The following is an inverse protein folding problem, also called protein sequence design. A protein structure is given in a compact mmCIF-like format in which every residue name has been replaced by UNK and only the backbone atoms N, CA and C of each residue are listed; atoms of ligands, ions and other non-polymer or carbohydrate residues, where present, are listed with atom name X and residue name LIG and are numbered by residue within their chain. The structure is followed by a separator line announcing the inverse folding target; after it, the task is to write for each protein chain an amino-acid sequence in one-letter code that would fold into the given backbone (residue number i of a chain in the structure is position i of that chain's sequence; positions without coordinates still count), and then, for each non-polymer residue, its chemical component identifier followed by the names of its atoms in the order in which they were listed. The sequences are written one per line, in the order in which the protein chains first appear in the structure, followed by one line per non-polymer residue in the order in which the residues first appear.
data_IF_843638187158
#
_entry.id   IF_843638187158
#
_cell.length_a   1.000
_cell.length_b   1.000
_cell.length_c   1.000
_cell.angle_alpha   90.00
_cell.angle_beta   90.00
_cell.angle_gamma   90.00
#
_symmetry.space_group_name_H-M   'P 1'
#
loop_
_entity.id
_entity.type
_entity.pdbx_description
1 polymer ?
#
# COMPACT_ATOMS: atom_id res chain seq x y z
N UNK A 1 8.85 -18.45 30.29
CA UNK A 1 9.31 -16.85 30.10
C UNK A 1 9.68 -16.40 29.06
N UNK A 2 10.65 -17.17 28.57
CA UNK A 2 11.51 -16.66 27.43
C UNK A 2 10.22 -16.34 25.81
N UNK A 3 9.13 -16.91 25.54
CA UNK A 3 7.69 -16.99 24.60
C UNK A 3 7.40 -15.62 24.84
N UNK A 4 7.24 -15.26 26.19
CA UNK A 4 6.27 -14.46 26.97
C UNK A 4 6.93 -12.90 26.38
N UNK A 5 8.89 -13.29 26.21
CA UNK A 5 8.87 -11.78 26.47
C UNK A 5 8.78 -11.69 25.09
N UNK A 6 9.17 -12.58 23.87
CA UNK A 6 9.42 -12.20 22.54
C UNK A 6 7.74 -11.50 21.76
N UNK A 7 6.80 -12.71 22.75
CA UNK A 7 5.39 -12.27 22.51
C UNK A 7 5.04 -10.32 22.89
N UNK A 8 5.87 -10.18 23.76
CA UNK A 8 5.63 -8.75 24.55
C UNK A 8 6.40 -7.67 23.17
N UNK A 9 7.35 -7.77 22.79
CA UNK A 9 7.86 -7.00 21.38
C UNK A 9 7.48 -6.97 20.65
N UNK A 10 6.73 -8.17 20.17
CA UNK A 10 6.20 -8.18 18.61
C UNK A 10 4.78 -7.79 18.97
N UNK A 11 4.20 -7.58 19.97
CA UNK A 11 2.72 -6.68 20.29
C UNK A 11 3.52 -5.58 20.07
N UNK A 12 4.41 -5.05 21.18
CA UNK A 12 4.19 -3.49 21.52
C UNK A 12 5.00 -3.05 19.56
N UNK A 13 5.69 -3.54 19.17
CA UNK A 13 5.93 -3.41 17.76
C UNK A 13 4.85 -3.06 16.92
N UNK A 14 3.71 -4.20 16.81
CA UNK A 14 2.98 -4.22 16.09
C UNK A 14 1.59 -2.66 16.37
N UNK A 15 1.65 -2.88 18.26
CA UNK A 15 0.60 -1.63 18.10
C UNK A 15 1.19 -0.57 17.61
N UNK A 16 2.59 -0.11 17.55
CA UNK A 16 3.32 1.03 17.07
C UNK A 16 3.66 1.28 15.61
N UNK A 17 3.44 0.04 15.21
CA UNK A 17 3.28 0.28 13.46
C UNK A 17 1.93 0.77 13.19
N UNK A 18 0.66 0.36 13.27
CA UNK A 18 -0.78 0.11 13.13
C UNK A 18 -1.34 1.32 13.98
N UNK A 19 -0.63 2.05 14.46
CA UNK A 19 -0.96 3.17 14.96
C UNK A 19 -2.07 4.30 14.46
N UNK A 20 -3.51 4.37 14.11
CA UNK A 20 -3.83 5.26 13.40
C UNK A 20 -4.11 6.85 14.21
N UNK A 21 -3.17 7.91 13.14
CA UNK A 21 -3.25 9.31 13.53
C UNK A 21 -3.90 10.40 12.65
N UNK A 22 -4.64 9.91 11.42
CA UNK A 22 -5.20 10.64 10.85
C UNK A 22 -6.61 10.03 10.71
N UNK A 23 -7.62 10.23 10.17
CA UNK A 23 -8.53 10.31 9.08
C UNK A 23 -8.26 9.23 7.49
N UNK A 24 -7.34 9.76 7.03
CA UNK A 24 -6.74 8.47 6.31
C UNK A 24 -5.82 7.60 6.16
N UNK A 25 -5.15 7.90 7.51
CA UNK A 25 -4.66 6.48 8.02
C UNK A 25 -5.50 5.79 8.63
N UNK A 26 -6.62 6.00 9.19
CA UNK A 26 -7.65 5.00 9.75
C UNK A 26 -8.44 4.29 8.36
N UNK A 27 -8.87 4.82 7.20
CA UNK A 27 -9.00 4.26 5.91
C UNK A 27 -7.97 3.21 5.26
N UNK A 28 -6.47 3.63 5.58
CA UNK A 28 -5.69 2.94 5.13
C UNK A 28 -5.32 1.59 5.82
N UNK A 29 -5.70 1.55 7.19
CA UNK A 29 -5.48 0.68 8.17
C UNK A 29 -6.69 -0.42 8.05
N UNK A 30 -8.04 0.41 7.37
CA UNK A 30 -8.95 -0.63 7.36
C UNK A 30 -8.40 -1.71 5.51
N UNK A 31 -8.10 -0.67 4.76
CA UNK A 31 -7.72 -1.29 3.75
C UNK A 31 -6.16 -2.30 3.89
N UNK A 32 -5.50 -2.11 4.83
CA UNK A 32 -4.68 -3.13 4.94
C UNK A 32 -4.79 -4.22 5.69
N UNK A 33 -5.98 -3.56 6.38
CA UNK A 33 -6.60 -5.31 7.34
C UNK A 33 -6.86 -6.00 6.17
N UNK A 34 -7.95 -5.64 4.85
CA UNK A 34 -8.92 -6.53 4.06
C UNK A 34 -7.79 -6.99 3.07
N UNK A 35 -6.72 -6.41 3.31
CA UNK A 35 -5.56 -7.30 2.17
C UNK A 35 -4.84 -8.26 3.30
N UNK A 36 -4.64 -8.04 4.25
CA UNK A 36 -3.68 -8.80 4.94
C UNK A 36 -4.50 -10.04 5.33
N UNK A 37 -6.22 -10.36 5.55
CA UNK A 37 -6.94 -11.05 5.60
C UNK A 37 -6.62 -12.12 4.13
N UNK A 38 -6.71 -11.27 2.82
CA UNK A 38 -6.57 -12.07 1.93
C UNK A 38 -5.59 -13.44 1.71
N UNK A 39 -4.21 -12.78 2.14
CA UNK A 39 -3.08 -14.18 2.12
C UNK A 39 -3.26 -14.61 3.35
N UNK A 40 -4.18 -14.91 3.81
CA UNK A 40 -4.26 -15.72 5.22
C UNK A 40 -5.24 -17.33 4.61
N UNK A 41 -4.72 -18.14 4.76
CA UNK A 41 -5.60 -19.37 4.09
C UNK A 41 -6.68 -19.65 5.05
N UNK A 42 -7.15 -19.18 6.26
CA UNK A 42 -7.99 -19.11 7.08
C UNK A 42 -9.50 -18.34 6.59
N UNK A 43 -9.04 -17.23 5.90
CA UNK A 43 -9.78 -16.44 5.04
C UNK A 43 -10.36 -17.02 4.42
N UNK A 44 -9.74 -18.06 3.75
CA UNK A 44 -10.73 -18.80 2.20
C UNK A 44 -11.33 -19.82 3.23
N UNK A 45 -10.83 -20.28 4.04
CA UNK A 45 -12.04 -21.34 4.84
C UNK A 45 -13.20 -21.05 5.53
N UNK A 46 -12.90 -19.57 5.95
CA UNK A 46 -14.06 -19.16 6.67
C UNK A 46 -15.25 -18.57 5.51
N UNK A 47 -14.42 -19.00 3.75
CA UNK A 47 -15.26 -18.00 2.98
C UNK A 47 -15.82 -19.14 2.50
N UNK A 48 -15.40 -20.56 2.68
CA UNK A 48 -15.37 -21.71 2.08
C UNK A 48 -17.21 -22.42 1.46
N UNK A 49 -17.88 -21.39 2.38
CA UNK A 49 -19.72 -21.54 1.99
C UNK A 49 -20.21 -20.76 1.27
N UNK A 50 -19.01 -20.20 0.48
CA UNK A 50 -20.11 -19.23 -0.54
C UNK A 50 -19.06 -19.91 -2.20
N UNK A 51 -20.37 -20.00 -2.75
CA UNK A 51 -20.09 -20.54 -3.99
C UNK A 51 -19.68 -19.27 -4.98
N UNK A 52 -18.47 -19.72 -5.98
CA UNK A 52 -17.63 -18.69 -6.62
C UNK A 52 -18.55 -18.24 -8.02
N UNK A 53 -19.77 -18.87 -8.04
CA UNK A 53 -20.53 -18.31 -9.57
C UNK A 53 -21.76 -17.76 -9.01
N UNK A 54 -21.87 -17.69 -7.80
CA UNK A 54 -22.85 -16.95 -7.37
C UNK A 54 -22.77 -15.24 -7.35
N UNK A 55 -23.66 -13.95 -7.37
CA UNK A 55 -23.60 -13.06 -6.89
C UNK A 55 -22.95 -12.85 -5.54
N UNK A 56 -22.64 -13.37 -4.91
CA UNK A 56 -21.99 -13.68 -3.11
C UNK A 56 -20.52 -13.90 -3.35
N UNK A 57 -20.25 -14.60 -4.31
CA UNK A 57 -18.70 -14.85 -4.36
C UNK A 57 -17.82 -13.44 -4.80
N UNK A 58 -18.46 -12.29 -4.77
CA UNK A 58 -18.01 -10.84 -5.05
C UNK A 58 -17.52 -10.04 -3.67
N UNK A 59 -18.32 -10.83 -2.75
CA UNK A 59 -18.05 -10.63 -1.39
C UNK A 59 -17.56 -11.18 -0.31
N UNK A 60 -16.60 -12.39 -1.10
CA UNK A 60 -15.48 -13.07 -1.15
C UNK A 60 -14.17 -12.32 -0.62
N UNK A 61 -13.59 -12.46 0.92
CA UNK A 61 -12.28 -11.59 0.86
C UNK A 61 -11.23 -11.55 0.36
N UNK A 62 -11.20 -12.85 -0.59
CA UNK A 62 -10.25 -12.27 -1.55
C UNK A 62 -10.38 -12.12 -2.94
N UNK A 63 -11.90 -11.66 -3.64
CA UNK A 63 -12.55 -10.91 -4.41
C UNK A 63 -11.82 -9.60 -3.89
N UNK A 64 -12.33 -9.33 -2.71
CA UNK A 64 -12.51 -7.89 -2.65
C UNK A 64 -11.02 -7.65 -2.29
N UNK A 65 -9.77 -8.09 -1.80
CA UNK A 65 -8.73 -7.81 -1.68
C UNK A 65 -8.28 -7.60 -2.81
N UNK A 66 -8.62 -8.25 -3.78
CA UNK A 66 -7.83 -8.30 -5.40
C UNK A 66 -8.58 -7.20 -6.03
N UNK A 67 -9.34 -6.90 -5.68
CA UNK A 67 -10.31 -6.13 -6.67
C UNK A 67 -9.32 -4.52 -6.04
N UNK A 68 -9.10 -4.43 -4.82
CA UNK A 68 -8.46 -4.02 -4.06
C UNK A 68 -7.27 -3.31 -4.74
N UNK A 69 -6.50 -4.20 -4.82
CA UNK A 69 -4.96 -4.14 -5.59
C UNK A 69 -5.24 -4.30 -6.38
N UNK A 70 -6.13 -4.60 -7.55
CA UNK A 70 -5.68 -4.11 -8.74
C UNK A 70 -6.39 -2.66 -9.42
N UNK A 71 -7.00 -2.38 -8.53
CA UNK A 71 -7.68 -1.32 -9.07
C UNK A 71 -6.77 0.00 -8.40
N UNK A 72 -6.69 0.33 -7.08
CA UNK A 72 -6.63 1.14 -6.81
C UNK A 72 -5.10 1.09 -6.86
N UNK A 73 -4.42 0.27 -7.26
CA UNK A 73 -2.85 0.14 -7.05
C UNK A 73 -2.00 0.70 -8.40
N UNK A 74 -2.61 -0.16 -9.94
CA UNK A 74 -2.69 0.10 -11.15
C UNK A 74 -2.21 1.95 -10.74
N UNK A 75 -3.63 2.96 -10.96
CA UNK A 75 -3.75 4.16 -11.28
C UNK A 75 -2.51 4.71 -10.73
N UNK A 76 -2.21 4.64 -9.47
CA UNK A 76 -0.80 4.92 -8.15
C UNK A 76 0.23 4.89 -8.66
N UNK A 77 0.74 3.45 -9.34
CA UNK A 77 2.20 3.32 -9.68
C UNK A 77 2.07 4.19 -11.37
N UNK A 78 1.08 4.22 -12.03
CA UNK A 78 0.76 4.85 -13.10
C UNK A 78 1.51 6.90 -12.80
N UNK A 79 0.89 7.19 -12.11
CA UNK A 79 1.12 8.79 -11.83
C UNK A 79 2.65 8.81 -11.63
N UNK A 80 3.20 8.20 -10.49
CA UNK A 80 4.16 8.16 -9.87
C UNK A 80 5.35 7.68 -11.12
N UNK A 81 5.00 6.99 -12.40
CA UNK A 81 5.88 6.66 -12.96
C UNK A 81 6.05 8.41 -13.92
N UNK A 82 4.86 8.48 -14.15
CA UNK A 82 4.96 9.95 -15.14
C UNK A 82 5.23 11.52 -14.70
N UNK A 83 5.40 11.17 -13.10
CA UNK A 83 6.00 12.17 -12.21
C UNK A 83 7.19 11.59 -11.74
N UNK A 84 7.92 10.55 -11.86
CA UNK A 84 9.23 10.77 -11.85
C UNK A 84 10.04 10.70 -13.02
N UNK A 85 9.49 10.40 -14.27
CA UNK A 85 9.82 10.55 -15.92
C UNK A 85 9.88 12.15 -15.74
N UNK A 86 9.01 12.87 -15.73
CA UNK A 86 8.73 14.49 -15.87
C UNK A 86 9.76 14.98 -14.80
N UNK A 87 9.70 14.78 -13.69
CA UNK A 87 11.07 15.27 -12.41
C UNK A 87 12.41 14.94 -13.15
N UNK A 88 12.90 13.62 -13.94
CA UNK A 88 13.92 13.50 -14.52
C UNK A 88 14.29 14.61 -16.16
N UNK A 89 13.37 14.27 -16.61
CA UNK A 89 13.11 15.45 -18.19
C UNK A 89 14.04 16.32 -17.56
N UNK A 90 13.24 17.37 -16.41
CA UNK A 90 13.53 18.44 -15.81
C UNK A 90 14.61 19.18 -15.46
N UNK A 91 15.17 17.82 -14.63
CA UNK A 91 16.61 17.84 -13.55
C UNK A 91 17.39 17.59 -14.89
N UNK A 92 17.36 16.70 -16.15
CA UNK A 92 18.01 16.50 -17.43
C UNK A 92 18.12 17.98 -18.25
N UNK A 93 17.17 18.92 -18.67
CA UNK A 93 16.82 19.70 -19.14
C UNK A 93 17.88 20.95 -18.23
N UNK A 94 17.36 21.32 -17.13
CA UNK A 94 18.07 22.03 -15.89
C UNK A 94 19.63 22.14 -16.55
N UNK A 95 20.45 20.75 -16.40
CA UNK A 95 21.38 20.50 -16.36
C UNK A 95 21.83 20.70 -17.58
N UNK A 96 21.21 20.53 -19.06
CA UNK A 96 22.08 20.82 -20.21
C UNK A 96 21.78 22.32 -20.71
N UNK A 97 20.67 23.08 -19.76
CA UNK A 97 21.28 24.45 -20.05
C UNK A 97 21.71 24.97 -19.10
N UNK A 98 22.35 24.59 -18.65
CA UNK A 98 23.94 25.06 -17.64
C UNK A 98 22.99 26.04 -16.63
N UNK A 99 22.05 25.82 -16.25
CA UNK A 99 20.73 27.10 -15.09
C UNK A 99 20.79 26.45 -13.98
N UNK A 100 21.91 25.37 -13.52
CA UNK A 100 22.24 25.27 -12.03
C UNK A 100 23.88 26.22 -11.86
N UNK A 101 24.21 26.73 -12.80
CA UNK A 101 25.23 27.59 -12.65
C UNK A 101 24.86 29.36 -12.68
N UNK A 102 23.77 29.60 -12.46
CA UNK A 102 23.28 31.38 -12.61
C UNK A 102 24.28 31.50 -11.47
N UNK A 103 24.98 33.07 -12.09
CA UNK A 103 26.19 33.85 -11.83
C UNK A 103 26.99 33.47 -10.78
N UNK A 104 27.84 33.30 -11.90
CA UNK A 104 29.44 34.01 -11.57
C UNK A 104 29.78 35.52 -12.21
N UNK A 105 29.06 36.68 -11.49
CA UNK A 105 29.26 37.75 -12.54
C UNK A 105 31.20 37.97 -11.75
N UNK A 106 31.49 38.39 -12.63
CA UNK A 106 32.55 39.31 -12.98
C UNK A 106 33.06 39.39 -14.57
#
# INVERSE_FOLDING_TARGET
AMFSLIGFFILSAAYRAFRIRSIEASILMATALVVLLMFVPIALMLTSGLDPNSFQGNFRIDSVGMWLLSTINVPAIRAIDLGLGLGLLAMSLRIMLGLEKGVAAD
#
